data_IF_464663330718
#
_entry.id   IF_464663330718
#
_cell.length_a   1.000
_cell.length_b   1.000
_cell.length_c   1.000
_cell.angle_alpha   90.00
_cell.angle_beta   90.00
_cell.angle_gamma   90.00
#
_symmetry.space_group_name_H-M   'P 1'
#
loop_
_entity.id
_entity.type
_entity.pdbx_description
1 polymer ?
#
# COMPACT_ATOMS: atom_id res chain seq x y z
N UNK A 1 32.20 -4.67 -15.76
CA UNK A 1 32.15 -5.15 -14.56
C UNK A 1 30.63 -4.92 -14.06
N UNK A 2 29.71 -6.16 -13.85
CA UNK A 2 28.67 -5.99 -13.69
C UNK A 2 28.50 -5.38 -11.80
N UNK A 3 27.22 -5.01 -11.91
CA UNK A 3 27.19 -4.67 -10.15
C UNK A 3 25.58 -5.64 -9.61
N UNK A 4 24.61 -5.34 -8.79
CA UNK A 4 23.83 -5.83 -8.35
C UNK A 4 22.35 -4.74 -9.42
N UNK A 5 22.16 -4.13 -10.04
CA UNK A 5 21.59 -3.70 -10.74
C UNK A 5 21.75 -4.87 -12.61
N UNK A 6 22.71 -5.00 -12.61
CA UNK A 6 22.75 -5.04 -14.09
C UNK A 6 22.93 -6.71 -14.00
N UNK A 7 23.35 -7.42 -12.64
CA UNK A 7 23.37 -8.84 -12.93
C UNK A 7 21.96 -9.34 -12.96
N UNK A 8 20.83 -8.99 -12.93
CA UNK A 8 19.48 -9.31 -13.84
C UNK A 8 19.58 -8.73 -14.96
N UNK A 9 19.42 -9.37 -16.00
CA UNK A 9 18.74 -8.40 -17.10
C UNK A 9 17.78 -7.68 -17.30
N UNK A 10 17.12 -6.91 -17.64
CA UNK A 10 15.84 -5.74 -17.96
C UNK A 10 14.95 -6.93 -18.59
N UNK A 11 13.51 -7.04 -18.00
CA UNK A 11 12.04 -8.21 -18.93
C UNK A 11 13.00 -7.08 -20.15
N UNK A 12 11.84 -8.25 -21.28
CA UNK A 12 11.70 -7.55 -22.18
C UNK A 12 10.79 -6.45 -22.58
N UNK A 13 11.03 -5.58 -23.38
CA UNK A 13 9.82 -4.37 -23.33
C UNK A 13 8.71 -4.53 -23.36
N UNK A 14 8.35 -5.30 -23.85
CA UNK A 14 6.49 -5.96 -24.04
C UNK A 14 6.20 -6.02 -23.15
N UNK A 15 6.95 -6.99 -21.75
CA UNK A 15 6.65 -7.68 -20.67
C UNK A 15 6.81 -6.33 -19.44
N UNK A 16 7.77 -5.92 -19.39
CA UNK A 16 8.07 -4.56 -18.87
C UNK A 16 7.04 -3.65 -19.01
N UNK A 17 6.38 -3.38 -20.21
CA UNK A 17 4.96 -2.40 -20.63
C UNK A 17 3.88 -2.78 -19.57
N UNK A 18 3.56 -3.85 -20.09
CA UNK A 18 2.80 -4.80 -18.76
C UNK A 18 2.49 -4.72 -17.31
N UNK A 19 3.85 -5.17 -16.95
CA UNK A 19 4.57 -4.94 -15.59
C UNK A 19 3.98 -3.23 -15.17
N UNK A 20 4.38 -2.15 -16.27
CA UNK A 20 4.12 -0.71 -15.52
C UNK A 20 2.60 -0.06 -15.72
N UNK A 21 2.07 -0.39 -16.93
CA UNK A 21 0.68 -0.62 -16.98
C UNK A 21 0.06 -0.72 -15.72
N UNK A 22 0.23 -1.91 -15.49
CA UNK A 22 -0.73 -2.89 -14.40
C UNK A 22 -0.65 -1.99 -13.01
N UNK A 23 0.84 -1.73 -12.55
CA UNK A 23 0.90 -0.83 -11.10
C UNK A 23 0.05 0.46 -11.10
N UNK A 24 -0.49 0.97 -12.05
CA UNK A 24 -1.58 2.25 -12.17
C UNK A 24 -3.09 1.22 -11.80
N UNK A 25 -3.19 0.66 -12.10
CA UNK A 25 -4.67 -0.24 -11.38
C UNK A 25 -4.38 -0.69 -9.59
N UNK A 26 -3.20 -1.42 -9.37
CA UNK A 26 -2.66 -2.30 -8.41
C UNK A 26 -1.91 -1.21 -7.02
N UNK A 27 -1.62 0.27 -7.63
CA UNK A 27 -0.74 1.01 -6.98
C UNK A 27 -1.60 1.91 -6.98
N UNK A 28 -1.17 3.52 -6.00
CA UNK A 28 -1.80 4.78 -5.79
C UNK A 28 0.10 5.21 -5.62
N UNK A 29 0.05 6.66 -5.49
CA UNK A 29 1.22 7.33 -4.92
C UNK A 29 0.81 8.31 -3.76
N UNK A 30 2.37 8.68 -3.55
CA UNK A 30 1.65 9.78 -2.61
C UNK A 30 1.56 11.34 -3.01
N UNK A 31 1.19 11.57 -3.89
CA UNK A 31 0.78 12.86 -4.41
C UNK A 31 -0.38 12.60 -4.68
N UNK A 32 -1.17 11.60 -4.81
CA UNK A 32 -2.71 11.38 -5.67
C UNK A 32 -2.83 10.93 -4.06
N UNK A 33 -2.49 10.46 -3.48
CA UNK A 33 -2.96 9.66 -1.63
C UNK A 33 -3.23 11.50 -1.31
N UNK A 34 -2.08 12.09 -1.28
CA UNK A 34 -2.35 13.40 -0.66
C UNK A 34 -3.09 14.25 -1.04
N UNK A 35 -3.54 14.64 -2.15
CA UNK A 35 -4.48 15.43 -3.13
C UNK A 35 -5.79 14.84 -2.52
N UNK A 36 -5.75 13.68 -2.88
CA UNK A 36 -7.41 13.12 -2.30
C UNK A 36 -7.59 13.20 -0.74
N UNK A 37 -6.62 13.09 0.46
CA UNK A 37 -6.79 13.71 1.67
C UNK A 37 -7.34 15.56 1.72
N UNK A 38 -6.87 15.76 0.91
CA UNK A 38 -6.83 17.52 1.38
C UNK A 38 -8.18 17.62 0.60
N UNK A 39 -8.90 16.62 0.20
CA UNK A 39 -10.39 17.00 -0.78
C UNK A 39 -11.20 16.93 0.68
N UNK A 40 -10.93 16.34 1.61
CA UNK A 40 -11.88 16.29 2.61
C UNK A 40 -13.12 14.69 2.85
N UNK A 41 -12.69 13.94 1.74
CA UNK A 41 -13.96 13.00 1.27
C UNK A 41 -13.41 11.96 0.17
N UNK A 42 -11.98 11.20 1.21
CA UNK A 42 -11.14 10.57 -0.26
C UNK A 42 -11.62 9.37 -0.68
N UNK A 43 -12.60 8.76 0.28
CA UNK A 43 -13.30 7.75 -0.88
C UNK A 43 -12.56 6.95 -0.17
N UNK A 44 -11.67 5.97 0.51
CA UNK A 44 -10.91 5.72 1.18
C UNK A 44 -10.08 5.45 2.29
N UNK A 45 -9.73 4.36 3.10
CA UNK A 45 -9.28 4.30 4.47
C UNK A 45 -7.52 3.97 4.20
N UNK A 46 -7.01 5.05 4.83
CA UNK A 46 -5.98 5.00 4.67
C UNK A 46 -4.95 4.02 5.88
N UNK A 47 -4.66 2.92 5.62
CA UNK A 47 -3.89 2.19 6.79
C UNK A 47 -2.11 2.30 6.61
N UNK A 48 -1.65 2.95 8.18
CA UNK A 48 -0.32 2.62 8.32
C UNK A 48 0.13 1.22 8.93
N UNK A 49 1.06 0.73 7.71
CA UNK A 49 1.01 -0.85 7.95
C UNK A 49 2.84 -0.72 8.98
N UNK A 50 2.59 0.25 9.77
CA UNK A 50 4.04 0.22 10.44
C UNK A 50 4.02 -0.06 11.72
N UNK A 51 4.77 -0.30 12.42
CA UNK A 51 4.75 -0.60 13.94
C UNK A 51 4.06 0.54 14.77
N UNK A 52 3.37 0.28 15.91
CA UNK A 52 3.07 1.11 16.92
C UNK A 52 3.61 2.26 16.96
N UNK A 53 5.05 1.50 17.48
CA UNK A 53 5.75 2.57 17.48
C UNK A 53 6.30 3.76 17.11
N UNK A 54 6.51 3.68 15.32
CA UNK A 54 6.72 4.03 14.38
C UNK A 54 5.13 5.13 13.87
N UNK A 55 4.05 4.61 13.98
CA UNK A 55 3.21 5.25 14.34
C UNK A 55 2.91 6.43 15.19
N UNK A 56 3.16 6.37 16.56
CA UNK A 56 3.31 7.36 17.45
C UNK A 56 4.52 8.22 17.28
N UNK A 57 5.32 8.40 16.27
CA UNK A 57 6.25 9.18 16.17
C UNK A 57 5.73 10.16 15.34
N UNK A 58 5.10 9.87 14.60
CA UNK A 58 4.31 10.42 13.16
C UNK A 58 3.87 9.69 12.72
N UNK A 59 2.71 9.92 11.54
CA UNK A 59 2.37 9.41 10.91
C UNK A 59 1.13 10.61 10.19
N UNK A 60 0.71 9.61 8.81
CA UNK A 60 -0.12 11.17 8.10
C UNK A 60 -1.71 11.12 8.84
N UNK A 61 -1.61 12.32 8.27
CA UNK A 61 -2.65 12.59 9.49
C UNK A 61 -4.21 12.12 8.71
N UNK A 62 -5.02 11.29 9.65
CA UNK A 62 -6.34 10.35 9.47
C UNK A 62 -5.71 8.90 9.13
N UNK A 63 -4.77 8.30 9.33
CA UNK A 63 -4.64 7.44 8.93
C UNK A 63 -4.46 6.27 9.88
N UNK A 64 -4.78 5.47 9.98
CA UNK A 64 -5.62 4.32 10.70
C UNK A 64 -4.17 3.43 11.08
N UNK A 65 -3.70 3.15 12.10
CA UNK A 65 -2.43 2.46 12.44
C UNK A 65 -2.68 0.54 12.80
N UNK A 66 -2.56 0.14 11.79
CA UNK A 66 -2.97 -1.44 11.51
C UNK A 66 -1.71 -2.17 10.77
N UNK A 67 -0.88 -2.49 11.97
CA UNK A 67 0.86 -3.45 11.78
C UNK A 67 0.55 -4.38 10.51
N UNK A 68 1.21 -4.49 9.26
CA UNK A 68 0.41 -5.68 8.24
C UNK A 68 0.46 -6.80 9.15
N UNK A 69 1.20 -7.64 9.89
CA UNK A 69 0.61 -8.53 10.78
C UNK A 69 -0.42 -8.70 11.36
N UNK A 70 -0.83 -7.58 11.65
CA UNK A 70 -2.23 -7.36 12.52
C UNK A 70 -3.46 -7.60 11.34
N UNK A 71 -3.28 -7.42 10.46
CA UNK A 71 -4.22 -7.27 9.11
C UNK A 71 -5.38 -8.57 9.51
N UNK A 72 -6.16 -8.67 9.60
CA UNK A 72 -6.96 -9.75 10.19
C UNK A 72 -8.88 -9.21 10.14
N UNK A 73 -9.72 -10.44 9.82
CA UNK A 73 -10.93 -10.08 9.83
C UNK A 73 -11.89 -9.36 10.38
N UNK A 74 -11.03 -9.72 11.98
CA UNK A 74 -11.55 -9.27 13.00
C UNK A 74 -11.22 -7.12 13.10
N UNK A 75 -10.16 -7.04 12.68
CA UNK A 75 -9.79 -5.87 12.84
C UNK A 75 -10.48 -5.10 11.58
N UNK A 76 -11.08 -5.34 10.81
CA UNK A 76 -11.75 -5.18 9.63
C UNK A 76 -13.23 -4.80 9.78
N UNK A 77 -13.97 -5.65 10.44
CA UNK A 77 -15.19 -5.91 10.58
C UNK A 77 -16.39 -4.76 10.82
N UNK A 78 -15.55 -3.71 11.27
CA UNK A 78 -16.44 -2.35 11.57
C UNK A 78 -16.93 -1.88 9.82
N UNK A 79 -15.95 -1.54 9.05
CA UNK A 79 -15.76 -1.56 7.43
C UNK A 79 -16.53 -1.97 6.47
N UNK A 80 -17.17 -1.31 5.71
CA UNK A 80 -18.12 -1.97 4.66
C UNK A 80 -17.28 -3.09 3.78
N UNK A 81 -17.65 -4.28 3.40
CA UNK A 81 -17.01 -5.00 2.64
C UNK A 81 -16.61 -4.14 1.25
N UNK A 82 -16.99 -3.04 0.33
CA UNK A 82 -16.77 -2.33 -0.23
C UNK A 82 -15.87 -0.97 -0.24
N UNK A 83 -15.68 -0.92 1.28
CA UNK A 83 -14.54 -0.06 1.69
C UNK A 83 -13.04 -0.37 1.02
N UNK A 84 -12.45 0.78 -0.06
CA UNK A 84 -10.92 0.82 0.02
C UNK A 84 -9.79 1.22 1.04
N UNK A 85 -9.46 0.34 1.25
CA UNK A 85 -7.76 0.17 1.95
C UNK A 85 -6.71 0.71 1.19
N UNK A 86 -6.10 1.69 1.47
CA UNK A 86 -4.95 2.16 1.03
C UNK A 86 -4.03 1.92 1.80
N UNK A 87 -3.29 1.48 1.33
CA UNK A 87 -1.38 0.88 2.36
C UNK A 87 -0.64 1.70 2.11
N UNK A 88 -0.06 2.10 3.67
CA UNK A 88 1.59 2.65 3.40
C UNK A 88 2.56 2.22 4.49
N UNK A 89 3.50 2.09 4.32
CA UNK A 89 4.88 1.85 5.02
C UNK A 89 5.99 2.68 5.25
N UNK A 90 7.35 2.35 5.63
CA UNK A 90 8.44 3.22 5.92
C UNK A 90 9.04 4.02 4.63
N UNK A 91 8.51 3.26 3.40
CA UNK A 91 8.77 3.71 2.15
C UNK A 91 9.53 2.80 1.12
N UNK A 92 9.96 2.75 0.19
CA UNK A 92 10.86 1.82 -1.07
C UNK A 92 11.64 0.95 -0.50
N UNK A 93 12.33 0.93 0.42
CA UNK A 93 13.60 0.01 1.52
C UNK A 93 12.58 -0.92 2.21
N UNK A 94 10.98 -0.73 2.26
CA UNK A 94 10.37 -1.59 3.47
C UNK A 94 9.04 -2.18 2.60
N UNK A 95 8.91 -3.76 2.67
CA UNK A 95 7.71 -4.21 2.19
C UNK A 95 6.43 -4.80 3.33
N UNK A 96 6.32 -3.79 3.74
CA UNK A 96 5.22 -3.42 4.87
C UNK A 96 4.17 -3.65 4.11
N UNK A 97 4.11 -2.50 3.37
CA UNK A 97 2.67 -2.09 2.63
C UNK A 97 2.39 -3.35 1.65
N UNK A 98 3.40 -3.59 1.18
CA UNK A 98 3.11 -5.20 -0.29
C UNK A 98 2.60 -6.35 0.96
N UNK A 99 3.18 -6.68 2.36
CA UNK A 99 2.56 -7.53 3.09
C UNK A 99 1.06 -7.36 2.98
N UNK A 100 0.52 -6.09 3.68
CA UNK A 100 -0.77 -5.65 3.85
C UNK A 100 -1.30 -5.36 2.88
N UNK A 101 -1.18 -5.01 1.78
CA UNK A 101 -1.97 -5.57 0.98
C UNK A 101 -2.38 -6.78 0.54
N UNK A 102 -1.39 -7.55 0.35
CA UNK A 102 -1.40 -9.55 0.13
C UNK A 102 -2.53 -9.58 1.40
N UNK A 103 -2.15 -9.30 2.54
CA UNK A 103 -3.16 -9.99 3.32
C UNK A 103 -4.99 -9.02 3.16
N UNK A 104 -4.79 -7.85 2.91
CA UNK A 104 -6.07 -7.33 2.68
C UNK A 104 -7.07 -7.93 1.49
N UNK A 105 -5.75 -8.68 0.49
CA UNK A 105 -6.82 -8.93 -0.97
C UNK A 105 -6.96 -10.22 -0.61
N UNK A 106 -6.05 -11.21 0.42
CA UNK A 106 -6.54 -12.58 0.52
C UNK A 106 -7.82 -12.57 1.68
N UNK A 107 -8.22 -11.50 2.17
CA UNK A 107 -9.63 -11.29 3.03
C UNK A 107 -10.79 -10.25 2.03
N UNK A 108 -10.04 -10.32 0.63
CA UNK A 108 -11.03 -10.08 -0.42
C UNK A 108 -11.67 -8.40 -0.07
N UNK A 109 -10.75 -7.94 -0.01
CA UNK A 109 -10.84 -6.74 0.59
C UNK A 109 -10.21 -5.32 -0.62
N UNK A 110 -11.14 -4.55 -1.24
CA UNK A 110 -10.10 -3.67 -2.19
C UNK A 110 -9.21 -2.88 -1.21
N UNK A 111 -7.54 -2.88 -2.39
CA UNK A 111 -6.31 -2.59 -1.78
C UNK A 111 -5.57 -2.06 -2.85
N UNK A 112 -5.14 -0.62 -2.50
CA UNK A 112 -3.95 0.23 -3.36
C UNK A 112 -2.84 0.12 -2.23
#
# INVERSE_FOLDING_TARGET
>A
MSNAVTQTPAAPPAQALQHFEAAFAFETDCWDTHDALRQGNPGFVLIDARSPAHYARGHVPGAVNIPHGKIIASRLATYPESTLFVVYCAGPHCNGAARAAVRLARLGRPVK
#
